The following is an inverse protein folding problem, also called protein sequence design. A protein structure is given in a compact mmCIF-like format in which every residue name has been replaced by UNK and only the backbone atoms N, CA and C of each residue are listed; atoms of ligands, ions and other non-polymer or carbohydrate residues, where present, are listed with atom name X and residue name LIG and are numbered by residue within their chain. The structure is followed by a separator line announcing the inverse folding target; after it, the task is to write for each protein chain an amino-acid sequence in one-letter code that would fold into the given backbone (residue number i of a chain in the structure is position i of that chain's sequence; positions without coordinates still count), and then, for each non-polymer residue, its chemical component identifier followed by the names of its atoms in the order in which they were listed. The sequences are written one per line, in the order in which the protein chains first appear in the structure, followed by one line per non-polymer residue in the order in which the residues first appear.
data_IF_664688223188
#
_entry.id   IF_664688223188
#
_cell.length_a   1.000
_cell.length_b   1.000
_cell.length_c   1.000
_cell.angle_alpha   90.00
_cell.angle_beta   90.00
_cell.angle_gamma   90.00
#
_symmetry.space_group_name_H-M   'P 1'
#
loop_
_entity.id
_entity.type
_entity.pdbx_description
1 polymer ?
#
# COMPACT_ATOMS: atom_id res chain seq x y z
N UNK A 1 25.38 -1.06 31.25
CA UNK A 1 24.26 -2.45 30.42
C UNK A 1 25.10 -2.48 28.82
N UNK A 2 25.44 -3.37 28.37
CA UNK A 2 26.28 -3.30 26.47
C UNK A 2 25.33 -3.12 25.82
N UNK A 3 25.33 -2.34 25.28
CA UNK A 3 24.86 -1.95 24.29
C UNK A 3 24.46 -3.32 22.78
N UNK A 4 23.61 -3.62 23.00
CA UNK A 4 23.18 -5.20 22.33
C UNK A 4 22.37 -4.99 21.23
N UNK A 5 22.78 -4.06 20.53
CA UNK A 5 22.43 -4.07 18.78
C UNK A 5 23.49 -4.27 17.96
N UNK A 6 22.86 -5.55 17.52
CA UNK A 6 23.83 -6.24 16.54
C UNK A 6 23.87 -5.29 15.71
N UNK A 7 25.26 -5.02 15.22
CA UNK A 7 25.49 -3.75 14.17
C UNK A 7 25.97 -4.83 13.03
N UNK A 8 25.06 -4.91 11.95
CA UNK A 8 24.96 -5.07 10.76
C UNK A 8 26.15 -4.80 10.36
N UNK A 9 27.02 -5.82 9.47
CA UNK A 9 27.87 -5.50 8.44
C UNK A 9 27.39 -5.32 7.13
N UNK A 10 28.47 -4.54 6.33
CA UNK A 10 27.97 -3.46 5.47
C UNK A 10 27.61 -4.12 4.20
N UNK A 11 27.69 -5.60 4.05
CA UNK A 11 27.12 -6.88 3.03
C UNK A 11 25.45 -7.20 3.66
N UNK A 12 25.56 -6.99 4.72
CA UNK A 12 23.84 -7.80 5.76
C UNK A 12 23.19 -6.05 5.16
N UNK A 13 23.98 -4.98 4.96
CA UNK A 13 23.17 -3.77 4.80
C UNK A 13 22.70 -3.61 3.78
N UNK A 14 23.02 -4.04 2.06
CA UNK A 14 23.14 -4.41 1.31
C UNK A 14 21.92 -5.55 0.95
N UNK A 15 22.28 -6.84 1.44
CA UNK A 15 21.30 -7.87 1.48
C UNK A 15 20.13 -7.19 1.65
N UNK A 16 19.84 -6.06 3.09
CA UNK A 16 18.67 -5.80 3.35
C UNK A 16 17.82 -5.03 2.78
N UNK A 17 18.73 -3.84 1.68
CA UNK A 17 18.59 -3.06 0.86
C UNK A 17 18.03 -3.39 -0.29
N UNK A 18 18.59 -4.63 -1.27
CA UNK A 18 18.29 -5.25 -2.14
C UNK A 18 16.87 -5.89 -1.49
N UNK A 19 16.70 -6.71 -0.63
CA UNK A 19 15.28 -6.87 0.07
C UNK A 19 14.24 -6.34 -0.28
N UNK A 20 14.81 -4.68 0.48
CA UNK A 20 13.52 -3.64 0.60
C UNK A 20 13.12 -3.38 -0.69
N UNK A 21 14.39 -3.26 -1.48
CA UNK A 21 13.71 -2.78 -3.00
C UNK A 21 13.12 -3.78 -3.63
N UNK A 22 12.98 -5.26 -3.71
CA UNK A 22 12.13 -6.56 -4.15
C UNK A 22 10.69 -6.03 -3.33
N UNK A 23 10.27 -6.02 -2.35
CA UNK A 23 9.24 -5.78 -1.40
C UNK A 23 8.46 -4.32 -2.02
N UNK A 24 9.44 -3.66 -1.94
CA UNK A 24 8.83 -2.11 -2.00
C UNK A 24 8.53 -2.53 -3.85
N UNK A 25 8.91 -2.96 -4.59
CA UNK A 25 8.23 -3.59 -6.26
C UNK A 25 7.53 -4.15 -6.24
N UNK A 26 7.10 -4.78 -5.22
CA UNK A 26 5.86 -5.91 -5.23
C UNK A 26 5.11 -4.99 -4.57
N UNK A 27 5.04 -4.27 -3.30
CA UNK A 27 3.53 -3.23 -2.92
C UNK A 27 3.52 -2.18 -3.76
N UNK A 28 4.38 -1.73 -4.81
CA UNK A 28 3.91 -0.69 -5.80
C UNK A 28 2.83 -1.28 -6.87
N UNK A 29 3.20 -2.70 -7.54
CA UNK A 29 2.32 -3.57 -8.34
C UNK A 29 1.02 -3.81 -7.53
N UNK A 30 0.68 -4.30 -6.17
CA UNK A 30 -0.60 -4.43 -5.24
C UNK A 30 -1.02 -2.95 -5.37
N UNK A 31 -0.49 -1.61 -5.16
CA UNK A 31 -0.94 -0.60 -4.78
C UNK A 31 -1.57 0.09 -6.43
N UNK A 32 -1.21 -0.39 -7.12
CA UNK A 32 -1.58 0.10 -8.87
C UNK A 32 -2.91 -1.02 -9.02
N UNK A 33 -3.01 -1.90 -8.46
CA UNK A 33 -4.29 -2.44 -9.12
C UNK A 33 -4.87 -2.14 -8.10
N UNK A 34 -5.27 -1.73 -6.68
CA UNK A 34 -6.04 -1.84 -5.50
C UNK A 34 -6.76 0.13 -5.81
N UNK A 35 -5.62 0.66 -6.89
CA UNK A 35 -6.21 2.06 -7.17
C UNK A 35 -7.55 2.22 -8.18
N UNK A 36 -6.90 0.73 -9.04
CA UNK A 36 -8.15 0.48 -10.35
C UNK A 36 -9.18 0.17 -9.59
N UNK A 37 -9.20 -0.53 -8.81
CA UNK A 37 -10.10 -1.10 -8.12
C UNK A 37 -11.64 -0.47 -6.96
N UNK A 38 -10.01 0.64 -6.28
CA UNK A 38 -11.24 1.94 -5.66
C UNK A 38 -11.99 2.73 -6.52
N UNK A 39 -11.04 2.88 -7.73
CA UNK A 39 -11.50 3.71 -9.12
C UNK A 39 -12.96 3.50 -9.59
N UNK A 40 -12.95 1.78 -9.92
CA UNK A 40 -13.82 1.25 -10.25
C UNK A 40 -15.43 1.68 -9.81
N UNK A 41 -14.94 1.17 -8.08
CA UNK A 41 -16.11 0.88 -6.80
C UNK A 41 -16.95 2.63 -6.63
N UNK A 42 -16.09 3.52 -6.78
CA UNK A 42 -16.56 4.75 -6.57
C UNK A 42 -17.07 4.86 -7.79
N UNK A 43 -16.72 4.48 -9.30
CA UNK A 43 -17.98 4.97 -10.38
C UNK A 43 -19.18 4.09 -10.79
N UNK A 44 -18.71 3.21 -9.72
CA UNK A 44 -19.96 2.30 -9.61
C UNK A 44 -21.13 2.74 -8.51
N UNK A 45 -20.60 3.50 -7.51
CA UNK A 45 -21.57 4.03 -6.69
C UNK A 45 -22.27 4.93 -7.32
N UNK A 46 -21.53 5.97 -8.11
CA UNK A 46 -21.58 7.42 -8.88
C UNK A 46 -23.21 7.00 -9.45
N UNK A 47 -22.87 5.48 -10.41
CA UNK A 47 -23.84 5.10 -11.39
C UNK A 47 -24.96 4.70 -10.49
N UNK A 48 -24.89 4.05 -9.39
CA UNK A 48 -26.23 3.70 -8.28
C UNK A 48 -26.91 5.01 -8.02
N UNK A 49 -26.45 6.28 -8.04
CA UNK A 49 -26.94 7.85 -8.07
C UNK A 49 -26.23 8.57 -6.59
N UNK A 50 -25.45 7.77 -6.28
CA UNK A 50 -24.59 8.30 -4.85
C UNK A 50 -23.71 9.66 -5.37
N UNK A 51 -24.15 10.84 -4.42
CA UNK A 51 -23.05 11.94 -4.70
C UNK A 51 -21.58 11.53 -4.91
N UNK A 52 -20.74 12.75 -5.43
CA UNK A 52 -19.60 12.80 -5.42
C UNK A 52 -18.73 12.28 -4.02
N UNK A 53 -19.28 12.71 -3.42
CA UNK A 53 -19.06 12.94 -1.99
C UNK A 53 -19.42 11.70 -1.29
N UNK A 54 -20.51 11.28 -1.51
CA UNK A 54 -20.55 10.02 -0.21
C UNK A 54 -20.15 8.82 -0.77
N UNK A 55 -20.12 9.05 -1.97
CA UNK A 55 -18.93 8.13 -3.15
C UNK A 55 -18.00 7.98 -2.23
N UNK A 56 -16.82 8.86 -2.35
CA UNK A 56 -15.48 9.20 -2.04
C UNK A 56 -15.43 8.69 -0.30
N UNK A 57 -16.41 8.91 0.57
CA UNK A 57 -16.51 8.90 1.94
C UNK A 57 -16.25 7.14 2.38
N UNK A 58 -17.22 6.49 1.46
CA UNK A 58 -17.91 4.96 1.00
C UNK A 58 -16.26 4.66 1.17
N UNK A 59 -15.36 4.88 -0.01
CA UNK A 59 -14.01 4.63 -0.88
C UNK A 59 -13.10 4.97 0.60
N UNK A 60 -12.87 5.86 1.02
CA UNK A 60 -12.58 6.12 2.46
C UNK A 60 -12.11 5.28 3.39
N UNK A 61 -13.14 4.96 3.99
CA UNK A 61 -13.60 4.28 4.74
C UNK A 61 -13.68 2.74 5.02
N UNK A 62 -12.67 2.26 3.82
CA UNK A 62 -12.40 0.56 3.40
C UNK A 62 -11.04 0.74 4.22
N UNK A 63 -10.68 -0.91 4.83
CA UNK A 63 -9.15 -0.56 5.19
C UNK A 63 -8.32 -0.99 3.48
N UNK A 64 -7.44 -0.75 4.02
CA UNK A 64 -5.71 0.27 2.86
C UNK A 64 -5.32 -1.31 2.51
N UNK A 65 -6.02 -2.38 2.94
CA UNK A 65 -5.90 -3.86 2.57
C UNK A 65 -7.08 -4.20 2.20
N UNK A 66 -7.08 -5.23 1.65
CA UNK A 66 -8.43 -6.23 1.72
C UNK A 66 -8.35 -7.84 1.70
#
# INVERSE_FOLDING_TARGET
MADNNPKFTPIEWEIMADQQIETTLAIIKIQVANAKLMKAKFEALKAEGFTEQQALEIIKSRPLME
#
